data_IF_631090471979
#
_entry.id   IF_631090471979
#
_cell.length_a   1.000
_cell.length_b   1.000
_cell.length_c   1.000
_cell.angle_alpha   90.00
_cell.angle_beta   90.00
_cell.angle_gamma   90.00
#
_symmetry.space_group_name_H-M   'P 1'
#
loop_
_entity.id
_entity.type
_entity.pdbx_description
1 polymer ?
#
# COMPACT_ATOMS: atom_id res chain seq x y z
N UNK A 1 34.01 19.81 -33.96
CA UNK A 1 33.31 20.55 -33.20
C UNK A 1 31.78 20.33 -33.15
N UNK A 2 30.77 19.19 -32.55
CA UNK A 2 29.70 18.99 -32.36
C UNK A 2 28.87 20.11 -31.78
N UNK A 3 27.98 21.14 -31.96
CA UNK A 3 27.69 22.25 -31.16
C UNK A 3 26.87 21.88 -29.76
N UNK A 4 27.62 22.69 -28.62
CA UNK A 4 27.10 22.57 -27.43
C UNK A 4 25.39 22.79 -27.48
N UNK A 5 25.23 23.86 -28.62
CA UNK A 5 23.31 24.31 -28.85
C UNK A 5 22.63 23.46 -28.30
N UNK A 6 22.70 22.40 -29.64
CA UNK A 6 21.92 21.11 -29.69
C UNK A 6 21.42 20.72 -28.13
N UNK A 7 22.44 20.01 -27.20
CA UNK A 7 22.66 19.20 -25.95
C UNK A 7 21.82 20.39 -25.09
N UNK A 8 21.22 21.21 -25.56
CA UNK A 8 21.16 22.54 -24.18
C UNK A 8 19.21 22.70 -24.82
N UNK A 9 19.38 22.99 -26.01
CA UNK A 9 17.78 22.54 -26.49
C UNK A 9 17.10 21.11 -25.94
N UNK A 10 17.60 20.18 -26.20
CA UNK A 10 17.17 18.49 -25.39
C UNK A 10 17.39 18.70 -24.14
N UNK A 11 17.85 19.24 -23.75
CA UNK A 11 17.74 19.43 -22.27
C UNK A 11 16.61 20.44 -21.75
N UNK A 12 16.79 21.73 -22.38
CA UNK A 12 14.80 21.84 -22.33
C UNK A 12 13.62 21.36 -22.63
N UNK A 13 13.86 20.86 -23.79
CA UNK A 13 12.48 19.65 -24.47
C UNK A 13 12.16 18.71 -23.34
N UNK A 14 13.75 18.26 -22.91
CA UNK A 14 13.40 17.18 -21.56
C UNK A 14 12.88 17.58 -20.37
N UNK A 15 12.67 19.29 -20.21
CA UNK A 15 12.10 19.55 -19.10
C UNK A 15 10.75 20.14 -19.18
N UNK A 16 10.28 20.55 -20.64
CA UNK A 16 8.93 20.57 -20.80
C UNK A 16 7.96 19.50 -21.25
N UNK A 17 8.82 17.86 -21.42
CA UNK A 17 8.48 16.75 -21.18
C UNK A 17 7.62 16.36 -20.17
N UNK A 18 8.40 16.58 -18.98
CA UNK A 18 8.01 16.45 -17.94
C UNK A 18 7.22 17.79 -16.96
N UNK A 19 6.51 18.35 -18.23
CA UNK A 19 5.09 19.15 -17.76
C UNK A 19 4.25 18.53 -18.17
N UNK A 20 3.89 17.01 -18.16
CA UNK A 20 3.09 15.84 -18.62
C UNK A 20 1.69 16.12 -17.23
N UNK A 21 0.72 16.87 -17.98
CA UNK A 21 -0.45 17.11 -17.13
C UNK A 21 -0.26 16.55 -15.48
N UNK A 22 -0.18 17.59 -14.93
CA UNK A 22 -0.46 17.27 -13.06
C UNK A 22 -1.77 16.89 -12.91
N UNK A 23 -2.23 15.80 -13.11
CA UNK A 23 -3.33 15.45 -12.64
C UNK A 23 -3.76 15.24 -10.96
N UNK A 24 -5.03 16.40 -11.48
CA UNK A 24 -5.22 16.93 -10.22
C UNK A 24 -5.80 15.96 -8.73
N UNK A 25 -4.77 14.62 -9.33
CA UNK A 25 -5.45 13.45 -7.58
C UNK A 25 -3.91 13.37 -7.25
N UNK A 26 -3.43 12.77 -6.44
CA UNK A 26 -2.30 12.98 -5.63
C UNK A 26 -2.92 11.62 -4.81
N UNK A 27 -2.08 10.42 -5.56
CA UNK A 27 -2.44 9.04 -4.64
C UNK A 27 -1.22 8.78 -3.44
N UNK A 28 -1.57 8.75 -2.31
CA UNK A 28 0.00 8.84 -1.41
C UNK A 28 -0.27 7.52 -0.03
N UNK A 29 -0.02 6.39 0.00
CA UNK A 29 0.21 5.60 1.21
C UNK A 29 1.14 6.29 2.47
N UNK A 30 0.21 6.51 3.61
CA UNK A 30 0.77 6.90 4.64
C UNK A 30 0.50 6.24 5.83
N UNK A 31 1.62 5.86 6.30
CA UNK A 31 1.30 5.39 8.18
C UNK A 31 0.34 6.20 8.85
N UNK A 32 -1.04 5.73 9.55
CA UNK A 32 -1.58 6.19 10.71
C UNK A 32 -0.89 7.32 11.69
N UNK A 33 -0.72 8.09 12.03
CA UNK A 33 -0.32 8.87 13.25
C UNK A 33 1.02 9.33 12.77
N UNK A 34 1.86 8.81 11.66
CA UNK A 34 3.45 9.64 11.59
C UNK A 34 3.62 10.47 10.24
N UNK A 35 2.69 10.77 9.55
CA UNK A 35 2.82 11.70 8.89
C UNK A 35 3.82 12.57 9.14
N UNK A 36 5.03 12.77 8.00
CA UNK A 36 6.36 13.62 8.66
C UNK A 36 6.07 14.11 6.88
N UNK A 37 7.08 15.40 7.38
CA UNK A 37 7.51 16.16 5.83
C UNK A 37 8.67 15.56 5.20
N UNK A 38 8.98 14.67 5.55
CA UNK A 38 10.61 13.96 4.93
C UNK A 38 10.14 13.53 3.63
N UNK A 39 11.31 12.95 2.82
CA UNK A 39 11.38 12.43 1.50
C UNK A 39 10.67 11.14 1.52
N UNK A 40 9.38 10.70 1.21
CA UNK A 40 8.44 10.39 0.06
C UNK A 40 7.78 11.45 -0.08
N UNK A 41 7.17 12.14 0.59
CA UNK A 41 5.64 12.61 1.08
C UNK A 41 5.99 14.49 0.92
N UNK A 42 6.78 15.09 1.43
CA UNK A 42 7.59 16.15 1.30
C UNK A 42 7.63 16.55 -0.60
N UNK A 43 8.25 16.09 -0.86
CA UNK A 43 8.48 16.31 -2.82
C UNK A 43 7.43 16.12 -3.57
N UNK A 44 6.57 15.17 -3.20
CA UNK A 44 5.07 14.91 -4.07
C UNK A 44 4.21 15.86 -3.52
N UNK A 45 3.75 16.72 -2.37
CA UNK A 45 2.79 17.61 -2.22
C UNK A 45 3.33 18.96 -2.20
N UNK A 46 4.95 19.47 -2.51
CA UNK A 46 5.76 20.42 -2.88
C UNK A 46 5.27 20.59 -4.50
N UNK A 47 5.29 19.54 -5.25
CA UNK A 47 5.37 19.89 -6.62
C UNK A 47 4.16 20.24 -6.75
N UNK A 48 2.90 19.72 -6.11
CA UNK A 48 1.81 20.58 -6.03
C UNK A 48 1.37 21.69 -5.36
N UNK A 49 1.93 22.66 -4.42
CA UNK A 49 1.83 23.72 -3.88
C UNK A 49 0.82 23.42 -3.27
N UNK A 50 0.84 22.47 -2.36
CA UNK A 50 0.08 22.04 -1.38
C UNK A 50 1.14 22.40 0.48
N UNK A 51 0.56 23.28 0.98
CA UNK A 51 1.21 23.09 2.19
C UNK A 51 1.31 21.93 3.09
N UNK A 52 2.39 21.42 3.01
CA UNK A 52 2.90 20.12 3.79
C UNK A 52 2.68 20.14 5.36
N UNK A 53 2.58 21.03 5.98
CA UNK A 53 3.34 21.30 7.60
C UNK A 53 1.08 20.93 7.95
N UNK A 54 0.58 22.05 7.43
CA UNK A 54 -1.00 22.21 7.63
C UNK A 54 -1.37 20.47 7.51
N UNK A 55 -1.05 19.59 6.00
CA UNK A 55 -1.10 18.61 5.69
C UNK A 55 -0.98 17.34 7.06
N UNK A 56 0.68 17.60 7.09
CA UNK A 56 0.73 16.40 8.31
C UNK A 56 -0.23 16.60 9.25
N UNK A 57 -0.54 17.52 10.18
CA UNK A 57 -1.41 18.06 11.11
C UNK A 57 -2.48 17.81 10.84
N UNK A 58 -3.16 18.15 10.05
CA UNK A 58 -4.56 17.64 9.87
C UNK A 58 -4.58 15.76 8.99
N UNK A 59 -3.91 15.71 8.79
CA UNK A 59 -3.68 13.76 8.80
C UNK A 59 -3.45 13.44 9.64
N UNK A 60 -2.42 13.79 10.92
CA UNK A 60 -2.72 13.04 12.12
C UNK A 60 -3.56 13.13 12.75
N UNK A 61 -4.19 14.36 12.96
CA UNK A 61 -5.79 14.48 13.62
C UNK A 61 -6.46 13.86 13.19
N UNK A 62 -6.94 13.65 11.56
CA UNK A 62 -8.14 12.77 11.47
C UNK A 62 -7.84 10.83 11.68
N UNK A 63 -6.04 10.67 11.95
CA UNK A 63 -6.04 9.62 12.21
C UNK A 63 -5.48 8.90 13.63
N UNK A 64 -5.78 10.09 14.29
CA UNK A 64 -5.54 9.45 15.68
C UNK A 64 -6.18 8.40 16.54
N UNK A 65 -7.34 7.87 15.87
CA UNK A 65 -8.60 7.62 16.15
C UNK A 65 -7.72 6.09 15.95
N UNK A 66 -7.10 5.56 14.89
CA UNK A 66 -6.73 4.38 14.56
C UNK A 66 -5.86 4.11 14.94
N UNK A 67 -5.13 3.03 14.81
CA UNK A 67 -4.02 2.29 15.09
C UNK A 67 -2.53 3.07 14.58
N UNK A 68 -1.72 3.18 15.31
CA UNK A 68 -0.41 3.74 14.68
C UNK A 68 0.62 3.15 14.01
N UNK A 69 1.16 2.99 12.60
CA UNK A 69 1.42 2.40 11.97
C UNK A 69 0.96 1.72 10.82
N UNK A 70 -0.35 2.09 10.97
CA UNK A 70 -1.12 1.04 10.08
C UNK A 70 -1.35 1.89 8.47
N UNK A 71 -1.07 1.28 7.28
CA UNK A 71 -1.14 1.77 6.12
C UNK A 71 -2.30 2.65 5.60
N UNK A 72 -2.43 4.10 5.59
CA UNK A 72 -3.29 4.41 4.75
C UNK A 72 -3.22 4.89 3.46
N UNK A 73 -4.41 4.11 2.54
CA UNK A 73 -4.41 4.97 1.34
C UNK A 73 -5.31 6.50 1.84
N UNK A 74 -4.53 7.55 1.12
CA UNK A 74 -5.05 8.78 0.79
C UNK A 74 -5.07 9.28 -0.64
N UNK A 75 -6.45 10.02 -0.78
CA UNK A 75 -6.65 10.38 -1.98
C UNK A 75 -6.51 11.95 -1.57
N UNK A 76 -5.41 12.85 -2.22
CA UNK A 76 -5.53 14.20 -2.45
C UNK A 76 -6.37 15.14 -3.36
N UNK A 77 -7.11 15.69 -3.42
CA UNK A 77 -7.17 16.29 -4.72
C UNK A 77 -7.16 17.71 -4.17
N UNK A 78 -6.34 18.46 -5.37
CA UNK A 78 -5.52 19.71 -5.17
C UNK A 78 -6.86 20.85 -6.29
N UNK A 79 -7.52 21.74 -5.32
CA UNK A 79 -8.08 22.59 -6.59
C UNK A 79 -7.48 24.21 -6.87
N UNK A 80 -8.06 24.88 -8.07
CA UNK A 80 -7.35 25.87 -8.85
C UNK A 80 -6.90 26.83 -7.42
N UNK A 81 -7.29 27.01 -6.50
CA UNK A 81 -7.37 27.81 -4.99
C UNK A 81 -6.18 27.68 -4.44
N UNK A 82 -5.53 26.05 -4.34
CA UNK A 82 -4.38 25.67 -4.04
C UNK A 82 -5.35 25.07 -2.41
N UNK A 83 -6.59 25.05 -2.48
CA UNK A 83 -6.86 24.08 -1.27
C UNK A 83 -6.81 22.93 -1.54
N UNK A 84 -6.87 21.96 -0.87
CA UNK A 84 -6.85 20.53 -0.81
C UNK A 84 -8.00 19.88 -0.15
N UNK A 85 -8.64 18.38 -0.82
CA UNK A 85 -9.60 17.83 -0.46
C UNK A 85 -8.97 16.54 0.08
N UNK A 86 -8.74 16.17 1.24
CA UNK A 86 -8.29 14.75 1.56
C UNK A 86 -9.27 13.83 2.27
N UNK A 87 -9.34 12.72 1.02
CA UNK A 87 -10.17 11.40 1.17
C UNK A 87 -9.28 10.42 1.93
N UNK A 88 -9.36 10.06 3.18
CA UNK A 88 -8.42 9.14 3.83
C UNK A 88 -9.76 7.89 3.76
N UNK A 89 -9.05 6.96 2.78
CA UNK A 89 -9.47 5.59 2.93
C UNK A 89 -9.14 4.49 3.93
N UNK A 90 -9.70 3.36 4.27
CA UNK A 90 -9.50 2.28 5.48
C UNK A 90 -8.18 1.57 4.69
N UNK A 91 -7.47 0.92 5.38
CA UNK A 91 -6.33 0.24 4.93
C UNK A 91 -6.20 -0.48 3.63
N UNK A 92 -5.60 -0.78 2.92
CA UNK A 92 -5.47 -1.71 2.15
C UNK A 92 -5.97 -3.24 2.36
N UNK A 93 -6.80 -4.08 1.67
CA UNK A 93 -7.30 -5.57 2.07
C UNK A 93 -6.19 -6.51 2.26
N UNK A 94 -4.93 -6.25 1.68
CA UNK A 94 -3.38 -6.80 1.76
C UNK A 94 -3.19 -6.61 3.77
N UNK A 95 -3.52 -5.59 3.84
CA UNK A 95 -3.10 -5.56 5.49
C UNK A 95 -4.15 -5.92 6.61
N UNK A 96 -5.16 -5.80 6.04
CA UNK A 96 -6.30 -6.50 6.94
C UNK A 96 -5.88 -8.03 6.48
N UNK A 97 -6.04 -8.18 5.61
CA UNK A 97 -5.32 -9.98 5.02
C UNK A 97 -4.34 -10.60 6.11
N UNK A 98 -3.00 -9.82 6.24
CA UNK A 98 -1.77 -10.21 6.64
C UNK A 98 -2.42 -10.39 8.28
N UNK A 99 -3.05 -9.20 8.85
CA UNK A 99 -3.24 -9.30 10.56
C UNK A 99 -4.11 -10.39 10.55
N UNK A 100 -4.88 -10.60 10.22
CA UNK A 100 -5.95 -11.59 10.19
C UNK A 100 -5.58 -13.35 10.02
N UNK A 101 -4.54 -13.30 9.50
CA UNK A 101 -3.62 -14.63 8.95
C UNK A 101 -2.63 -14.67 10.27
N UNK A 102 -2.10 -13.13 10.67
CA UNK A 102 -0.70 -13.21 11.77
C UNK A 102 0.48 -13.34 11.12
N UNK A 103 0.55 -12.88 9.61
CA UNK A 103 1.29 -13.10 8.93
C UNK A 103 2.06 -11.57 8.38
N UNK A 104 3.57 -11.70 8.06
CA UNK A 104 4.51 -10.68 7.58
C UNK A 104 4.21 -10.30 6.24
N UNK A 105 5.04 -12.07 5.54
CA UNK A 105 4.83 -11.64 4.14
C UNK A 105 3.68 -12.24 3.19
N UNK A 106 3.17 -12.09 1.91
CA UNK A 106 2.32 -13.05 1.24
C UNK A 106 3.44 -14.26 0.59
N UNK A 107 2.50 -14.84 -0.18
CA UNK A 107 3.23 -16.10 -0.53
C UNK A 107 3.86 -15.72 -1.94
N UNK A 108 5.49 -15.97 -1.86
CA UNK A 108 6.26 -15.52 -3.07
C UNK A 108 5.55 -16.31 -4.67
N UNK A 109 5.46 -17.69 -4.71
CA UNK A 109 4.54 -17.97 -5.61
C UNK A 109 2.81 -18.53 -5.00
N UNK A 110 1.89 -17.66 -5.58
CA UNK A 110 0.51 -17.89 -5.28
C UNK A 110 0.21 -19.00 -5.52
N UNK A 111 -0.53 -20.02 -5.03
CA UNK A 111 -0.77 -21.35 -5.55
C UNK A 111 0.17 -22.52 -5.32
N UNK A 112 1.22 -22.32 -5.42
CA UNK A 112 2.25 -23.45 -5.08
C UNK A 112 2.61 -23.50 -3.11
N UNK A 113 2.19 -22.36 -2.72
CA UNK A 113 2.52 -22.29 -1.24
C UNK A 113 1.45 -21.40 -0.66
N UNK A 114 1.24 -22.18 0.03
CA UNK A 114 0.01 -21.25 1.33
C UNK A 114 0.98 -20.31 2.03
N UNK A 115 0.62 -19.29 2.27
CA UNK A 115 0.68 -18.03 3.28
C UNK A 115 0.40 -17.96 4.38
N UNK A 116 -1.10 -18.35 4.50
CA UNK A 116 -1.67 -18.49 5.41
C UNK A 116 -2.96 -18.55 5.93
N UNK A 117 -3.75 -19.11 6.75
CA UNK A 117 -5.31 -19.54 6.47
C UNK A 117 -6.85 -18.28 7.07
N UNK A 118 -7.56 -18.32 7.02
CA UNK A 118 -8.05 -17.40 7.13
C UNK A 118 -9.75 -18.39 7.02
N UNK A 119 -10.69 -17.08 7.67
CA UNK A 119 -11.80 -17.44 7.47
C UNK A 119 -13.09 -17.09 7.08
N UNK A 120 -14.21 -17.23 6.65
CA UNK A 120 -14.88 -16.71 5.66
C UNK A 120 -15.43 -15.51 6.60
N UNK A 121 -15.67 -15.78 8.20
CA UNK A 121 -15.93 -14.93 9.41
C UNK A 121 -15.37 -13.80 9.19
N UNK A 122 -13.60 -13.40 9.21
CA UNK A 122 -12.96 -12.67 9.02
C UNK A 122 -12.56 -11.73 7.58
N UNK A 123 -12.93 -12.24 6.67
CA UNK A 123 -13.71 -11.86 5.41
C UNK A 123 -14.88 -11.04 5.65
N UNK A 124 -15.97 -11.41 6.17
CA UNK A 124 -16.85 -10.65 6.57
C UNK A 124 -16.68 -9.21 7.29
N UNK A 125 -16.45 -9.48 8.47
CA UNK A 125 -15.74 -7.95 8.95
C UNK A 125 -14.68 -7.26 7.95
N UNK A 126 -13.63 -7.66 7.56
CA UNK A 126 -13.06 -6.99 6.52
C UNK A 126 -13.73 -6.11 5.74
N UNK A 127 -14.36 -6.88 5.06
CA UNK A 127 -15.67 -6.60 4.28
C UNK A 127 -16.80 -5.51 4.45
N UNK A 128 -16.89 -5.20 5.92
CA UNK A 128 -17.59 -4.41 6.28
C UNK A 128 -17.27 -3.40 6.77
N UNK A 129 -15.69 -3.63 7.40
CA UNK A 129 -14.96 -2.16 7.58
C UNK A 129 -14.76 -1.80 6.06
N UNK A 130 -14.49 -2.31 5.43
CA UNK A 130 -14.07 -1.82 3.91
C UNK A 130 -15.24 -1.24 3.20
N UNK A 131 -16.48 -1.49 3.35
CA UNK A 131 -17.65 -0.92 2.77
C UNK A 131 -17.94 0.41 3.03
N UNK A 132 -17.14 0.90 4.51
CA UNK A 132 -17.25 2.54 4.93
C UNK A 132 -16.80 3.22 4.11
N UNK A 133 -15.55 2.74 3.18
CA UNK A 133 -14.79 3.30 2.04
C UNK A 133 -15.74 4.16 0.85
N UNK A 134 -16.28 5.44 0.34
CA UNK A 134 -16.21 6.11 -0.74
C UNK A 134 -16.36 5.53 -1.91
N UNK A 135 -15.65 4.48 -2.18
CA UNK A 135 -14.95 3.62 -2.92
C UNK A 135 -16.09 2.39 -3.40
N UNK A 136 -16.67 1.95 -2.25
CA UNK A 136 -17.74 1.22 -1.96
C UNK A 136 -19.13 1.44 -2.02
N UNK A 137 -19.35 2.73 -2.22
CA UNK A 137 -20.80 3.04 -1.80
C UNK A 137 -21.71 2.67 -2.88
N UNK A 138 -22.81 2.12 -2.54
CA UNK A 138 -23.36 1.64 -3.17
C UNK A 138 -23.48 0.10 -4.19
N UNK A 139 -22.44 -0.48 -3.23
CA UNK A 139 -22.00 -1.61 -3.71
C UNK A 139 -22.33 -2.67 -2.54
N UNK A 140 -22.81 -3.88 -3.66
CA UNK A 140 -23.62 -4.41 -2.18
C UNK A 140 -22.76 -5.35 -1.66
N UNK A 141 -22.44 -6.08 0.08
CA UNK A 141 -21.49 -6.80 0.52
C UNK A 141 -21.13 -7.77 0.06
N UNK A 142 -21.85 -8.53 -0.63
CA UNK A 142 -21.19 -9.88 -1.20
C UNK A 142 -20.78 -9.80 -2.43
N UNK A 143 -20.59 -8.76 -2.97
CA UNK A 143 -19.03 -8.11 -4.18
C UNK A 143 -17.99 -7.72 -3.23
N UNK A 144 -18.50 -6.97 -2.04
CA UNK A 144 -16.89 -6.46 -1.60
C UNK A 144 -16.11 -7.50 -0.97
N UNK A 145 -17.10 -9.07 -0.30
CA UNK A 145 -16.43 -10.23 0.08
C UNK A 145 -16.11 -10.97 -0.90
N UNK A 146 -16.46 -10.87 -2.36
CA UNK A 146 -15.81 -11.77 -3.69
C UNK A 146 -14.65 -10.87 -4.15
N UNK A 147 -14.28 -9.74 -4.33
CA UNK A 147 -13.08 -8.33 -4.03
C UNK A 147 -12.10 -9.08 -3.20
N UNK A 148 -13.08 -9.25 -2.26
CA UNK A 148 -11.86 -9.71 -0.67
C UNK A 148 -10.99 -11.35 -0.89
N UNK A 149 -11.72 -11.91 -1.64
CA UNK A 149 -11.50 -13.65 -1.59
C UNK A 149 -10.80 -13.36 -2.51
N UNK A 150 -10.87 -12.53 -3.81
CA UNK A 150 -9.51 -12.39 -5.06
C UNK A 150 -8.49 -12.33 -4.57
N UNK A 151 -8.62 -10.80 -3.75
CA UNK A 151 -7.23 -10.77 -3.38
C UNK A 151 -6.09 -11.54 -1.83
N UNK A 152 -7.19 -12.55 -1.37
CA UNK A 152 -6.54 -13.16 -0.65
C UNK A 152 -6.40 -14.73 -1.18
N UNK A 153 -6.75 -14.83 -2.34
CA UNK A 153 -6.36 -15.97 -3.21
C UNK A 153 -4.85 -16.15 -4.08
N UNK A 154 -4.81 -14.37 -4.52
CA UNK A 154 -3.54 -13.70 -5.07
C UNK A 154 -2.34 -13.42 -3.93
N UNK A 155 -3.27 -13.61 -2.93
CA UNK A 155 -1.39 -13.37 -1.89
C UNK A 155 -1.39 -15.15 -0.98
N UNK A 156 -2.00 -16.05 -1.76
CA UNK A 156 -1.44 -17.16 -1.26
C UNK A 156 -2.40 -17.53 0.61
N UNK A 157 -3.07 -16.77 0.46
CA UNK A 157 -4.32 -17.36 1.77
C UNK A 157 -5.54 -18.01 1.53
N UNK A 158 -5.68 -19.49 2.25
CA UNK A 158 -6.16 -20.34 2.21
C UNK A 158 -7.49 -20.09 2.93
N UNK A 159 -8.84 -20.06 2.35
CA UNK A 159 -9.75 -20.02 3.00
C UNK A 159 -10.31 -21.08 3.88
N UNK A 160 -11.05 -21.25 4.76
CA UNK A 160 -11.46 -22.59 5.18
C UNK A 160 -12.49 -22.00 6.24
N UNK A 161 -13.56 -22.73 7.02
CA UNK A 161 -14.54 -22.82 7.33
C UNK A 161 -14.20 -22.57 8.44
N UNK A 162 -13.49 -23.96 9.25
CA UNK A 162 -12.67 -23.77 11.01
C UNK A 162 -10.83 -23.57 10.65
N UNK A 163 -10.65 -23.39 11.52
CA UNK A 163 -8.90 -22.53 12.02
C UNK A 163 -8.68 -23.80 13.53
N UNK A 164 -7.84 -24.88 13.68
CA UNK A 164 -7.51 -25.16 14.92
C UNK A 164 -6.65 -24.90 15.04
N UNK A 165 -6.32 -23.77 16.55
CA UNK A 165 -5.42 -23.18 16.93
C UNK A 165 -4.04 -23.47 17.09
N UNK A 166 -3.58 -24.85 17.48
CA UNK A 166 -2.55 -26.00 18.06
C UNK A 166 -2.15 -26.22 16.38
N UNK A 167 -2.74 -26.62 15.44
CA UNK A 167 -2.51 -26.87 13.88
C UNK A 167 -1.66 -25.41 13.20
N UNK A 168 -2.40 -24.20 13.66
CA UNK A 168 -2.10 -22.92 13.26
C UNK A 168 -0.64 -22.35 13.75
N UNK A 169 -0.48 -22.84 14.60
CA UNK A 169 0.17 -22.38 15.46
C UNK A 169 2.07 -22.93 14.94
N UNK A 170 1.54 -24.34 14.86
CA UNK A 170 2.66 -25.33 14.03
C UNK A 170 2.96 -24.96 12.47
N UNK A 171 2.10 -24.35 11.84
CA UNK A 171 2.22 -24.21 10.42
C UNK A 171 2.93 -22.65 10.70
N UNK A 172 2.66 -21.53 11.32
CA UNK A 172 3.24 -20.46 11.50
C UNK A 172 4.46 -20.39 11.62
N UNK A 173 5.32 -21.25 12.59
CA UNK A 173 6.36 -21.78 12.91
C UNK A 173 7.35 -22.34 11.71
N UNK A 174 6.55 -23.15 11.16
CA UNK A 174 7.07 -23.83 10.12
C UNK A 174 7.25 -23.09 8.88
N UNK A 175 6.68 -21.89 8.60
CA UNK A 175 6.69 -20.68 7.65
C UNK A 175 7.30 -19.63 8.24
N UNK A 176 7.58 -19.24 9.34
CA UNK A 176 8.47 -18.47 9.95
C UNK A 176 9.98 -18.90 9.08
N UNK A 177 10.63 -20.23 9.69
CA UNK A 177 11.82 -20.92 9.19
C UNK A 177 12.14 -20.24 7.26
N UNK A 178 11.11 -21.12 6.61
CA UNK A 178 11.04 -20.70 5.63
C UNK A 178 11.19 -19.45 4.76
N UNK A 179 10.45 -18.15 5.48
CA UNK A 179 10.44 -17.01 5.05
C UNK A 179 11.83 -16.05 5.77
N UNK A 180 12.32 -17.11 6.83
CA UNK A 180 13.81 -16.18 6.88
C UNK A 180 14.74 -16.87 5.89
N UNK A 181 14.52 -18.09 5.16
CA UNK A 181 15.82 -18.71 4.22
C UNK A 181 15.51 -17.41 3.17
N UNK A 182 14.08 -17.41 2.72
CA UNK A 182 13.67 -17.06 1.11
C UNK A 182 14.71 -15.40 1.22
N UNK A 183 14.22 -14.97 2.43
CA UNK A 183 14.53 -13.41 3.22
C UNK A 183 16.86 -13.18 2.85
N UNK A 184 17.06 -14.14 3.36
CA UNK A 184 18.74 -14.25 2.93
C UNK A 184 18.94 -14.59 1.89
N UNK A 185 18.16 -15.21 1.12
CA UNK A 185 18.10 -15.60 -0.71
C UNK A 185 17.98 -14.75 -1.05
N UNK A 186 16.88 -13.63 -1.18
CA UNK A 186 16.54 -12.19 -1.89
C UNK A 186 17.45 -11.16 -1.44
N UNK A 187 18.26 -11.46 -0.22
CA UNK A 187 19.55 -10.17 0.05
C UNK A 187 20.54 -10.74 -0.80
N UNK A 188 21.18 -12.29 -0.69
CA UNK A 188 21.99 -12.05 -1.72
C UNK A 188 21.77 -12.39 -3.39
N UNK A 189 20.70 -12.30 -3.89
CA UNK A 189 20.45 -12.01 -4.84
C UNK A 189 20.72 -10.91 -4.84
N UNK A 190 20.22 -9.69 -4.06
CA UNK A 190 20.00 -7.67 -4.20
C UNK A 190 21.70 -7.37 -4.35
N UNK A 191 22.44 -7.58 -3.11
CA UNK A 191 23.78 -8.27 -3.08
C UNK A 191 24.60 -8.38 -4.24
N UNK A 192 24.49 -9.59 -4.95
CA UNK A 192 24.63 -9.96 -6.39
C UNK A 192 24.82 -9.13 -7.30
N UNK A 193 23.61 -8.56 -7.57
CA UNK A 193 23.07 -7.12 -8.40
C UNK A 193 23.67 -6.13 -8.68
N UNK A 194 24.04 -5.85 -6.82
CA UNK A 194 24.66 -4.83 -6.79
C UNK A 194 25.96 -4.25 -7.17
N UNK A 195 26.41 -5.66 -6.97
CA UNK A 195 28.45 -6.00 -7.52
C UNK A 195 28.51 -5.82 -9.35
N UNK A 196 27.06 -5.83 -9.56
CA UNK A 196 27.18 -6.17 -11.00
C UNK A 196 27.23 -4.69 -12.07
N UNK A 197 26.71 -3.96 -10.93
CA UNK A 197 27.14 -2.49 -11.29
C UNK A 197 28.07 -1.39 -11.52
#
# INVERSE_FOLDING_TARGET
MASKKGVKVMKVAKKVAESGSKSTFLKATIPAGMATPAPPLGPQLGARNINIAQFCKDFNLRTSKMKEGTPLPCRVSVNADRTYNLVIHHPPVTYFLKQAAGIKKGATRPGQEVAGKVTLKHIYEIARLKSEDPTFEGIPLKKVCERILGVAHSMGIQIVETVQFKEYQRFLNQRKTIIEEEEKELEAIKQAKLLRV
#
